data_IF_978118339839
#
_entry.id   IF_978118339839
#
_cell.length_a   1.000
_cell.length_b   1.000
_cell.length_c   1.000
_cell.angle_alpha   90.00
_cell.angle_beta   90.00
_cell.angle_gamma   90.00
#
_symmetry.space_group_name_H-M   'P 1'
#
loop_
_entity.id
_entity.type
_entity.pdbx_description
1 polymer ?
#
# COMPACT_ATOMS: atom_id res chain seq x y z
N UNK A 1 -35.17 6.89 6.99
CA UNK A 1 -34.52 6.43 6.27
C UNK A 1 -33.34 7.59 6.55
N UNK A 2 -32.41 6.43 6.43
CA UNK A 2 -30.87 7.10 6.93
C UNK A 2 -30.83 8.50 5.42
N UNK A 3 -30.95 9.49 5.81
CA UNK A 3 -30.46 10.60 5.32
C UNK A 3 -29.49 11.10 4.79
N UNK A 4 -28.29 10.81 3.43
CA UNK A 4 -27.29 11.68 3.36
C UNK A 4 -27.25 12.88 3.76
N UNK A 5 -25.85 13.03 4.77
CA UNK A 5 -26.02 14.33 5.14
C UNK A 5 -25.86 15.35 3.84
N UNK A 6 -25.75 16.55 4.32
CA UNK A 6 -25.56 17.86 3.29
C UNK A 6 -24.04 18.05 3.63
N UNK A 7 -23.42 18.31 2.75
CA UNK A 7 -21.96 18.92 2.88
C UNK A 7 -21.73 20.21 3.79
N UNK A 8 -22.98 21.11 4.04
CA UNK A 8 -23.13 21.87 5.15
C UNK A 8 -23.46 21.58 6.74
N UNK A 9 -23.40 20.01 7.06
CA UNK A 9 -23.64 19.41 7.64
C UNK A 9 -22.72 18.48 8.48
N UNK A 10 -21.60 17.97 7.71
CA UNK A 10 -20.25 17.83 7.73
C UNK A 10 -19.18 18.49 8.48
N UNK A 11 -19.11 17.96 9.98
CA UNK A 11 -17.93 19.05 10.81
C UNK A 11 -16.69 18.17 10.84
N UNK A 12 -16.70 17.28 10.73
CA UNK A 12 -14.92 16.51 10.52
C UNK A 12 -15.13 15.08 9.44
N UNK A 13 -14.15 15.31 9.29
CA UNK A 13 -13.17 14.29 8.16
C UNK A 13 -11.80 13.72 8.18
N UNK A 14 -11.69 12.55 8.77
CA UNK A 14 -10.38 12.18 9.26
C UNK A 14 -10.13 10.63 8.52
N UNK A 15 -8.60 10.69 7.90
CA UNK A 15 -8.27 9.89 7.56
C UNK A 15 -7.31 8.83 8.99
N UNK A 16 -7.65 7.54 9.26
CA UNK A 16 -6.56 6.95 9.93
C UNK A 16 -5.73 5.79 8.80
N UNK A 17 -4.32 5.71 9.03
CA UNK A 17 -3.82 5.49 8.30
C UNK A 17 -2.98 4.02 9.51
N UNK A 18 -3.26 2.80 9.37
CA UNK A 18 -2.23 1.84 9.75
C UNK A 18 -1.32 0.98 8.76
N UNK A 19 -0.11 0.91 9.02
CA UNK A 19 0.62 0.00 8.36
C UNK A 19 1.15 -1.42 8.68
N UNK A 20 0.52 -2.08 8.02
CA UNK A 20 1.25 -3.52 8.77
C UNK A 20 2.96 -3.53 8.07
N UNK A 21 3.74 -4.02 7.98
CA UNK A 21 4.67 -3.95 7.15
C UNK A 21 5.45 -5.32 7.07
N UNK A 22 6.70 -6.05 6.30
CA UNK A 22 7.00 -7.71 6.32
C UNK A 22 7.40 -7.94 7.74
N UNK A 23 7.50 -7.06 8.94
CA UNK A 23 7.81 -7.77 10.02
C UNK A 23 6.41 -7.81 10.93
N UNK A 24 5.15 -7.73 10.37
CA UNK A 24 3.89 -8.44 10.51
C UNK A 24 3.56 -7.39 11.48
N UNK A 25 4.14 -6.25 12.24
CA UNK A 25 3.90 -4.93 13.17
C UNK A 25 3.16 -3.95 12.28
N UNK A 26 1.77 -4.04 13.16
CA UNK A 26 1.51 -3.10 12.80
C UNK A 26 1.27 -1.20 13.44
N UNK A 27 1.86 -0.13 12.39
CA UNK A 27 2.45 0.62 12.80
C UNK A 27 1.46 1.80 12.78
N UNK A 28 0.39 2.64 13.49
CA UNK A 28 -0.12 3.59 13.31
C UNK A 28 0.32 4.90 12.84
N UNK A 29 -0.39 5.51 11.75
CA UNK A 29 0.61 7.03 11.41
C UNK A 29 -0.34 8.07 12.24
N UNK A 30 0.20 9.17 11.51
CA UNK A 30 -0.91 10.37 12.38
C UNK A 30 -1.99 10.62 11.74
N UNK A 31 -3.06 10.95 12.28
CA UNK A 31 -4.36 11.19 11.59
C UNK A 31 -4.36 12.16 10.76
N UNK A 32 -4.77 12.11 9.46
CA UNK A 32 -5.34 13.49 8.67
C UNK A 32 -6.17 13.95 8.95
N UNK A 33 -6.58 15.46 9.22
CA UNK A 33 -8.01 15.81 9.28
C UNK A 33 -8.00 16.80 7.42
N UNK A 34 -8.88 15.79 6.62
CA UNK A 34 -9.32 16.44 5.57
C UNK A 34 -9.82 17.59 4.96
N UNK A 35 -10.50 17.95 6.06
CA UNK A 35 -11.21 19.14 5.87
C UNK A 35 -10.20 20.60 6.17
N UNK A 36 -8.97 20.30 6.70
CA UNK A 36 -7.78 21.23 6.76
C UNK A 36 -6.74 21.21 5.91
N UNK A 37 -6.79 19.91 5.14
CA UNK A 37 -5.84 19.50 4.19
C UNK A 37 -6.68 20.12 2.52
N UNK A 38 -7.62 19.63 2.07
CA UNK A 38 -8.76 20.38 1.08
C UNK A 38 -9.45 21.27 1.23
N UNK A 39 -9.66 21.87 2.73
CA UNK A 39 -10.51 23.19 2.71
C UNK A 39 -12.38 22.47 2.47
N UNK A 40 -13.08 23.11 2.96
CA UNK A 40 -14.68 22.73 2.70
C UNK A 40 -15.29 22.12 1.31
N UNK A 41 -15.89 21.31 0.97
CA UNK A 41 -16.26 20.82 -0.22
C UNK A 41 -17.71 21.43 -0.53
N UNK A 42 -17.74 21.70 -1.88
CA UNK A 42 -18.95 22.80 -2.07
C UNK A 42 -19.45 20.88 -3.16
N UNK A 43 -19.48 20.43 -3.49
CA UNK A 43 -19.78 19.48 -4.10
C UNK A 43 -19.06 17.35 -3.96
N UNK A 44 -20.02 16.84 -4.16
CA UNK A 44 -19.23 15.11 -4.05
C UNK A 44 -18.25 14.96 -4.80
N UNK A 45 -18.26 15.87 -5.98
CA UNK A 45 -17.01 15.72 -7.43
C UNK A 45 -15.79 16.27 -6.34
N UNK A 46 -15.85 16.99 -5.36
CA UNK A 46 -14.41 17.78 -5.05
C UNK A 46 -14.30 16.65 -3.72
N UNK A 47 -14.80 16.09 -3.33
CA UNK A 47 -14.29 14.76 -2.08
C UNK A 47 -13.81 13.81 -3.00
N UNK A 48 -13.32 13.79 -4.08
CA UNK A 48 -12.78 12.96 -5.23
C UNK A 48 -11.36 13.43 -4.88
N UNK A 49 -10.06 12.86 -4.02
CA UNK A 49 -9.34 13.35 -3.72
C UNK A 49 -8.18 11.89 -3.68
N UNK A 50 -6.73 12.26 -4.53
CA UNK A 50 -6.09 10.94 -4.44
C UNK A 50 -5.02 11.16 -2.98
N UNK A 51 -5.32 9.96 -2.95
CA UNK A 51 -3.92 9.56 -2.01
C UNK A 51 -2.51 9.48 -2.40
N UNK A 52 -1.97 10.44 -1.42
CA UNK A 52 -0.21 10.35 -2.14
C UNK A 52 0.32 10.00 -0.67
N UNK A 53 1.94 9.67 -1.06
CA UNK A 53 2.69 9.38 -0.10
C UNK A 53 2.23 10.20 1.35
N UNK A 54 2.61 11.66 1.14
CA UNK A 54 2.27 12.62 1.77
C UNK A 54 1.01 12.16 3.22
N UNK A 55 -0.32 11.96 1.99
CA UNK A 55 -1.21 11.82 3.01
C UNK A 55 -0.56 10.16 4.16
N UNK A 56 0.13 9.58 3.80
CA UNK A 56 0.22 8.19 4.30
C UNK A 56 1.67 8.37 5.28
N UNK A 57 2.21 9.94 5.50
CA UNK A 57 2.90 10.03 6.30
C UNK A 57 4.61 9.96 5.75
N UNK A 58 4.73 10.21 4.22
CA UNK A 58 6.03 10.17 3.62
C UNK A 58 5.84 10.68 2.92
N UNK A 59 6.92 11.52 2.25
CA UNK A 59 7.96 12.41 1.25
C UNK A 59 7.77 12.21 -0.20
N UNK A 60 7.67 10.89 -0.32
CA UNK A 60 7.65 10.32 -1.99
C UNK A 60 7.09 8.69 -1.69
N UNK A 61 6.82 8.06 -2.90
CA UNK A 61 5.86 6.69 -3.40
C UNK A 61 7.25 6.03 -2.89
N UNK A 62 8.70 6.29 -3.18
CA UNK A 62 9.99 5.18 -3.07
C UNK A 62 10.30 5.30 -1.88
N UNK A 63 9.72 6.20 -0.90
CA UNK A 63 10.45 6.46 0.19
C UNK A 63 9.14 5.27 1.22
N UNK A 64 7.63 5.36 0.57
CA UNK A 64 6.64 4.89 1.62
C UNK A 64 7.03 3.27 1.60
N UNK A 65 7.18 2.73 2.91
CA UNK A 65 7.18 1.44 3.24
C UNK A 65 6.36 0.60 2.78
N UNK A 66 7.09 -0.25 2.19
CA UNK A 66 6.52 -1.83 1.68
C UNK A 66 5.18 -2.47 2.97
N UNK A 67 3.87 -2.90 2.62
CA UNK A 67 2.88 -3.30 3.49
C UNK A 67 1.57 -3.25 3.23
N UNK A 68 0.78 -3.74 4.39
CA UNK A 68 -0.88 -3.37 3.95
C UNK A 68 -1.26 -2.49 4.65
N UNK A 69 -1.64 -1.51 3.88
CA UNK A 69 -2.20 -0.12 4.52
C UNK A 69 -3.81 -0.43 4.99
N UNK A 70 -3.88 -0.35 5.71
CA UNK A 70 -5.84 -0.08 6.27
C UNK A 70 -5.35 1.71 6.30
N UNK A 71 -6.57 1.59 5.27
CA UNK A 71 -7.35 3.06 5.50
C UNK A 71 -8.57 3.57 6.37
N UNK A 72 -9.05 3.81 7.04
CA UNK A 72 -10.33 3.94 8.06
C UNK A 72 -10.52 5.76 7.56
N UNK A 73 -11.49 6.02 7.02
CA UNK A 73 -11.95 7.63 6.36
C UNK A 73 -13.46 7.78 7.66
N UNK A 74 -13.31 8.42 8.10
CA UNK A 74 -14.28 8.93 9.56
C UNK A 74 -15.07 10.45 8.47
N UNK A 75 -16.39 10.26 8.62
CA UNK A 75 -17.55 11.56 8.67
C UNK A 75 -18.36 12.31 9.37
N UNK A 76 -17.72 12.61 10.51
CA UNK A 76 -18.48 13.30 11.52
C UNK A 76 -19.67 13.99 10.66
N UNK A 77 -20.54 14.30 11.10
CA UNK A 77 -21.97 15.13 10.61
C UNK A 77 -23.11 15.40 11.84
N UNK A 78 -23.36 16.65 12.04
CA UNK A 78 -24.98 16.78 12.58
C UNK A 78 -25.74 16.79 12.07
N UNK A 79 -26.89 16.33 11.91
CA UNK A 79 -28.16 15.84 10.84
C UNK A 79 -28.98 17.11 11.57
N UNK A 80 -29.69 18.35 10.89
CA UNK A 80 -30.33 19.21 10.80
C UNK A 80 -31.17 19.41 12.54
N UNK A 81 -30.21 19.58 13.45
CA UNK A 81 -30.49 20.41 14.80
C UNK A 81 -30.26 19.02 15.84
N UNK A 82 -30.11 17.67 15.56
CA UNK A 82 -29.69 17.08 16.81
C UNK A 82 -28.94 17.27 17.59
N UNK A 83 -28.78 17.37 18.46
CA UNK A 83 -27.47 17.59 20.00
C UNK A 83 -25.94 16.32 19.63
N UNK A 84 -26.53 15.51 18.90
CA UNK A 84 -25.81 13.88 18.59
C UNK A 84 -25.42 13.94 17.32
N UNK A 85 -23.49 14.26 17.61
CA UNK A 85 -22.86 14.20 16.14
C UNK A 85 -22.95 12.52 15.65
N UNK A 86 -22.72 12.55 14.85
CA UNK A 86 -22.59 11.16 14.08
C UNK A 86 -21.53 10.56 13.35
N UNK A 87 -20.97 9.59 13.44
CA UNK A 87 -19.83 9.45 12.42
C UNK A 87 -19.88 8.33 11.74
N UNK A 88 -20.09 8.09 10.31
CA UNK A 88 -19.89 7.18 9.65
C UNK A 88 -18.30 7.05 8.82
N UNK A 89 -18.05 5.60 8.70
CA UNK A 89 -16.88 4.53 8.51
C UNK A 89 -16.31 4.20 7.19
N UNK A 90 -15.57 4.28 6.90
CA UNK A 90 -15.41 3.30 5.14
C UNK A 90 -13.59 3.00 5.74
N UNK A 91 -13.86 1.42 5.67
CA UNK A 91 -12.32 1.05 5.55
C UNK A 91 -11.86 0.11 4.65
N UNK A 92 -10.85 0.62 3.97
CA UNK A 92 -10.07 0.05 2.71
C UNK A 92 -9.10 -0.26 2.82
N UNK A 93 -8.62 -1.31 2.66
CA UNK A 93 -6.87 -2.22 2.52
C UNK A 93 -6.33 -1.83 1.28
N UNK A 94 -4.82 -1.77 1.07
CA UNK A 94 -4.31 -1.41 0.06
C UNK A 94 -2.70 -2.26 0.24
N UNK A 95 -2.29 -2.61 -0.94
CA UNK A 95 -1.03 -2.80 -0.77
C UNK A 95 0.01 -2.16 -1.44
N UNK A 96 0.93 -1.68 -1.13
CA UNK A 96 2.10 -0.97 -1.16
C UNK A 96 3.52 -1.53 -1.38
N UNK A 97 4.15 -2.04 -2.27
CA UNK A 97 5.08 -2.75 -2.54
C UNK A 97 6.53 -2.37 -3.51
N UNK A 98 6.44 -1.19 -3.38
CA UNK A 98 7.14 0.09 -4.51
C UNK A 98 8.73 -0.36 -4.33
N UNK A 99 9.04 -0.27 -2.83
CA UNK A 99 10.63 -0.52 -2.34
C UNK A 99 11.11 -1.92 -3.03
N UNK A 100 10.29 -2.76 -2.77
CA UNK A 100 10.45 -4.26 -2.77
C UNK A 100 10.43 -4.41 -4.83
N UNK A 101 9.99 -3.40 -5.03
CA UNK A 101 9.80 -4.19 -7.11
C UNK A 101 11.01 -3.55 -7.32
N UNK A 102 11.46 -1.97 -6.60
CA UNK A 102 12.36 -1.88 -7.23
C UNK A 102 13.67 -2.44 -7.13
N UNK A 103 13.64 -3.24 -5.67
CA UNK A 103 15.10 -4.13 -5.00
C UNK A 103 14.60 -4.88 -6.20
N UNK A 104 13.72 -5.87 -6.64
CA UNK A 104 13.56 -6.79 -7.57
C UNK A 104 14.23 -6.22 -8.96
N UNK A 105 13.85 -5.31 -9.99
CA UNK A 105 13.90 -5.07 -11.03
C UNK A 105 16.15 -4.64 -10.67
N UNK A 106 16.80 -3.92 -10.03
CA UNK A 106 18.00 -3.91 -9.89
C UNK A 106 18.52 -5.11 -9.62
N UNK A 107 17.92 -6.23 -8.95
CA UNK A 107 18.67 -7.14 -8.52
C UNK A 107 18.58 -8.12 -10.34
N UNK A 108 17.70 -7.95 -10.79
CA UNK A 108 17.66 -8.50 -12.69
C UNK A 108 18.35 -8.08 -13.16
N UNK A 109 18.79 -6.31 -12.87
CA UNK A 109 20.01 -5.52 -13.51
C UNK A 109 20.94 -6.52 -13.29
N UNK A 110 21.83 -6.68 -12.24
CA UNK A 110 22.48 -7.76 -11.44
C UNK A 110 22.96 -8.23 -12.42
N UNK A 111 22.31 -9.15 -12.89
CA UNK A 111 22.55 -10.53 -14.09
C UNK A 111 23.25 -9.93 -15.08
N UNK A 112 24.62 -10.39 -15.03
CA UNK A 112 26.03 -9.80 -15.29
C UNK A 112 25.32 -10.91 -17.45
N UNK A 113 25.08 -10.03 -18.04
CA UNK A 113 25.26 -10.11 -19.91
C UNK A 113 25.86 -11.52 -20.60
N UNK A 114 26.74 -11.93 -19.42
CA UNK A 114 28.07 -12.71 -19.87
C UNK A 114 27.10 -14.18 -19.46
N UNK A 115 26.00 -14.39 -18.51
CA UNK A 115 24.83 -15.74 -19.14
C UNK A 115 24.56 -15.95 -20.21
N UNK A 116 24.90 -15.14 -21.19
CA UNK A 116 24.99 -15.54 -22.90
C UNK A 116 25.67 -16.27 -23.69
N UNK A 117 27.11 -16.43 -22.63
CA UNK A 117 27.94 -17.22 -23.28
C UNK A 117 27.84 -18.79 -22.86
N UNK A 118 27.35 -19.22 -23.98
CA UNK A 118 27.66 -20.81 -24.72
C UNK A 118 27.97 -21.83 -23.79
N UNK A 119 27.90 -21.89 -22.42
CA UNK A 119 28.26 -23.40 -21.60
C UNK A 119 27.39 -22.84 -20.18
N UNK A 120 26.32 -23.45 -20.70
CA UNK A 120 25.31 -24.58 -19.68
C UNK A 120 25.41 -24.00 -18.08
N UNK A 121 25.93 -23.42 -17.66
CA UNK A 121 25.79 -22.99 -16.34
C UNK A 121 24.76 -21.95 -15.57
N UNK A 122 23.35 -23.17 -15.21
CA UNK A 122 22.30 -22.27 -14.32
C UNK A 122 23.35 -21.52 -12.96
N UNK A 123 23.68 -19.92 -13.23
CA UNK A 123 24.40 -19.17 -12.52
C UNK A 123 23.18 -19.04 -11.02
N UNK A 124 23.10 -19.36 -9.96
CA UNK A 124 22.07 -19.56 -8.90
C UNK A 124 21.33 -18.01 -8.85
N UNK A 125 22.29 -17.12 -9.46
CA UNK A 125 21.76 -15.55 -9.83
C UNK A 125 20.77 -15.44 -10.52
N UNK A 126 20.61 -16.03 -11.86
CA UNK A 126 19.34 -16.16 -12.66
C UNK A 126 18.35 -16.76 -12.50
N UNK A 127 18.36 -17.98 -11.24
CA UNK A 127 17.24 -18.78 -10.79
C UNK A 127 16.73 -17.82 -9.78
N UNK A 128 17.38 -17.16 -9.08
CA UNK A 128 17.27 -16.00 -8.23
C UNK A 128 16.19 -15.14 -8.79
N UNK A 129 16.95 -14.44 -9.76
CA UNK A 129 16.42 -12.92 -10.16
C UNK A 129 15.34 -13.62 -11.05
N UNK A 130 14.90 -15.23 -11.22
CA UNK A 130 13.59 -15.44 -12.71
C UNK A 130 12.57 -15.45 -11.28
N UNK A 131 13.02 -16.34 -9.73
CA UNK A 131 11.66 -16.67 -9.12
C UNK A 131 11.40 -15.11 -7.78
N UNK A 132 12.31 -14.64 -7.91
CA UNK A 132 12.10 -13.01 -7.97
C UNK A 132 10.77 -12.15 -8.94
N UNK A 133 11.20 -12.48 -9.99
CA UNK A 133 10.37 -12.31 -11.16
C UNK A 133 9.10 -12.45 -11.03
N UNK A 134 8.92 -14.21 -10.95
CA UNK A 134 7.82 -15.19 -10.84
C UNK A 134 6.78 -14.76 -9.27
N UNK A 135 7.37 -14.28 -8.38
CA UNK A 135 6.76 -13.59 -7.61
C UNK A 135 6.12 -12.14 -7.41
N UNK A 136 7.13 -11.49 -8.20
CA UNK A 136 6.86 -10.43 -8.35
C UNK A 136 5.52 -10.09 -9.00
N UNK A 137 5.50 -10.72 -10.16
CA UNK A 137 3.89 -11.09 -11.34
C UNK A 137 3.05 -11.40 -10.42
N UNK A 138 3.25 -12.60 -9.66
CA UNK A 138 2.24 -13.51 -8.93
C UNK A 138 1.50 -12.75 -7.81
N UNK A 139 2.30 -11.47 -7.17
CA UNK A 139 1.65 -10.41 -6.25
C UNK A 139 0.87 -8.94 -7.03
N UNK A 140 1.37 -8.51 -8.39
CA UNK A 140 0.69 -7.65 -9.34
C UNK A 140 -0.61 -8.59 -9.51
N UNK A 141 -0.79 -9.55 -9.99
CA UNK A 141 -2.00 -10.45 -10.37
C UNK A 141 -2.90 -10.77 -9.24
N UNK A 142 -2.32 -10.74 -8.10
CA UNK A 142 -3.01 -11.50 -6.45
C UNK A 142 -3.91 -9.70 -6.21
N UNK A 143 -2.57 -8.99 -6.42
CA UNK A 143 -3.47 -7.37 -5.72
C UNK A 143 -4.48 -7.01 -6.15
N UNK A 144 -4.23 -7.63 -7.70
CA UNK A 144 -5.14 -7.17 -9.04
C UNK A 144 -6.83 -7.51 -8.33
N UNK A 145 -6.71 -9.17 -7.91
CA UNK A 145 -7.91 -10.02 -7.13
C UNK A 145 -8.22 -10.27 -5.77
N UNK A 146 -7.54 -10.08 -5.04
CA UNK A 146 -7.68 -10.15 -3.92
C UNK A 146 -6.79 -9.71 -2.77
N UNK A 147 -7.15 -8.42 -2.41
CA UNK A 147 -6.50 -7.44 -0.99
C UNK A 147 -6.43 -8.07 0.23
N UNK A 148 -5.57 -9.75 0.17
CA UNK A 148 -5.06 -10.84 1.40
C UNK A 148 -3.85 -10.59 2.38
N UNK A 149 -4.14 -10.94 2.69
CA UNK A 149 -2.87 -11.79 4.17
C UNK A 149 -2.00 -12.45 3.22
N UNK A 150 -2.36 -13.13 2.23
CA UNK A 150 -1.65 -14.00 1.40
C UNK A 150 -0.64 -12.69 0.66
N UNK A 151 -0.97 -11.97 0.20
CA UNK A 151 0.24 -10.62 -0.21
C UNK A 151 1.12 -10.68 0.20
N UNK A 152 1.03 -10.22 1.78
CA UNK A 152 2.37 -10.09 2.81
C UNK A 152 3.20 -11.22 2.82
N UNK A 153 2.79 -12.23 2.63
CA UNK A 153 3.68 -13.72 2.88
C UNK A 153 4.09 -13.20 1.59
N UNK A 154 3.60 -12.92 0.33
CA UNK A 154 4.71 -12.83 -1.06
C UNK A 154 5.63 -11.62 -1.03
N UNK A 155 5.69 -10.41 -0.16
CA UNK A 155 5.82 -9.42 -0.07
C UNK A 155 7.23 -9.69 0.82
N UNK A 156 7.14 -10.36 1.83
CA UNK A 156 8.05 -10.87 2.91
C UNK A 156 8.86 -12.33 2.34
N UNK A 157 8.95 -12.97 1.65
CA UNK A 157 9.29 -13.79 1.10
C UNK A 157 10.18 -12.58 -0.38
N UNK A 158 9.56 -12.29 -1.28
CA UNK A 158 10.44 -11.50 -2.22
C UNK A 158 11.68 -10.37 -1.11
N UNK A 159 10.93 -9.98 -0.44
CA UNK A 159 12.16 -9.15 0.46
C UNK A 159 13.27 -9.94 1.14
N UNK A 160 13.13 -11.10 1.62
CA UNK A 160 14.28 -12.05 2.06
C UNK A 160 15.02 -12.44 0.52
N UNK A 161 14.38 -12.61 -0.30
CA UNK A 161 14.99 -13.05 -1.80
C UNK A 161 16.29 -11.87 -2.08
N UNK A 162 15.35 -10.59 -2.16
CA UNK A 162 16.49 -9.42 -2.57
C UNK A 162 16.93 -9.08 -1.40
N UNK A 163 16.68 -9.34 -0.40
CA UNK A 163 18.13 -8.47 0.65
C UNK A 163 19.09 -9.17 1.44
N UNK A 164 18.79 -11.43 1.37
CA UNK A 164 19.44 -11.64 1.97
C UNK A 164 20.23 -13.28 0.86
N UNK A 165 20.03 -12.84 -0.48
CA UNK A 165 19.77 -13.81 -1.14
C UNK A 165 18.85 -15.33 -0.89
N UNK A 166 18.55 -16.51 -1.89
CA UNK A 166 17.77 -17.11 -1.11
C UNK A 166 18.72 -18.18 -0.83
N UNK A 167 18.41 -18.69 0.15
CA UNK A 167 19.22 -20.07 0.80
C UNK A 167 18.30 -21.46 0.27
N UNK A 168 17.88 -21.28 -0.94
CA UNK A 168 17.85 -22.31 -1.59
C UNK A 168 18.66 -23.50 -1.70
N UNK A 169 18.92 -24.49 -1.19
CA UNK A 169 19.94 -25.62 -1.45
C UNK A 169 19.00 -26.81 -2.24
N UNK A 170 18.91 -27.16 -2.84
CA UNK A 170 18.46 -28.17 -3.84
C UNK A 170 18.89 -29.85 -2.82
#
# INVERSE_FOLDING_TARGET
SPVTPTFAEIDTMTLDTTVTGVDETANPKDQVDLLSEFGTFASQAEMVYTITALLLGDTEDSLLEDGLYELTYSVGYSGDGIINTKTDTLVVTILVYGVVKVLVYEKAREISTLYMCTNGCPSPEIAEADLAGAYLFGMENSAYTAKTEELLDMLVTLTSIVTNGSKITW
#
